data_IF_427583432326
#
_entry.id   IF_427583432326
#
_cell.length_a   1.000
_cell.length_b   1.000
_cell.length_c   1.000
_cell.angle_alpha   90.00
_cell.angle_beta   90.00
_cell.angle_gamma   90.00
#
_symmetry.space_group_name_H-M   'P 1'
#
loop_
_entity.id
_entity.type
_entity.pdbx_description
1 polymer ?
#
# COMPACT_ATOMS: atom_id res chain seq x y z
N UNK A 1 4.40 14.67 15.99
CA UNK A 1 4.69 14.83 17.71
C UNK A 1 4.01 13.76 18.39
N UNK A 2 2.93 13.57 18.56
CA UNK A 2 2.17 12.45 18.95
C UNK A 2 2.44 10.90 18.87
N UNK A 3 2.90 10.72 17.77
CA UNK A 3 3.06 9.42 17.34
C UNK A 3 4.60 8.90 17.69
N UNK A 4 4.64 8.05 18.64
CA UNK A 4 6.21 8.07 19.52
C UNK A 4 7.24 7.44 17.66
N UNK A 5 7.22 6.38 16.82
CA UNK A 5 7.57 6.09 15.58
C UNK A 5 6.83 6.41 14.25
N UNK A 6 6.92 7.06 13.69
CA UNK A 6 5.84 7.68 12.87
C UNK A 6 6.28 6.64 11.15
N UNK A 7 6.67 5.92 11.62
CA UNK A 7 7.23 5.18 10.24
C UNK A 7 6.89 3.47 10.52
N UNK A 8 5.69 2.80 9.42
CA UNK A 8 5.63 1.45 9.18
C UNK A 8 5.47 1.15 7.94
N UNK A 9 5.54 -0.62 7.48
CA UNK A 9 5.37 -0.83 6.55
C UNK A 9 5.35 -2.66 6.83
N UNK A 10 5.37 -3.40 5.49
CA UNK A 10 5.25 -4.60 6.12
C UNK A 10 6.47 -5.26 5.40
N UNK A 11 6.75 -4.81 4.29
CA UNK A 11 7.99 -5.09 3.21
C UNK A 11 8.55 -4.06 3.67
N UNK A 12 8.82 -2.21 3.06
CA UNK A 12 9.29 -1.69 2.93
C UNK A 12 8.94 -0.42 3.97
N UNK A 13 9.34 0.34 5.21
CA UNK A 13 9.44 0.74 6.10
C UNK A 13 9.18 2.18 5.71
N UNK A 14 8.59 2.76 4.83
CA UNK A 14 8.60 3.66 4.18
C UNK A 14 6.81 4.22 4.27
N UNK A 15 6.06 4.12 5.27
CA UNK A 15 4.69 5.04 5.10
C UNK A 15 5.16 5.31 6.49
N UNK A 16 3.95 6.13 6.43
CA UNK A 16 3.84 7.13 7.69
C UNK A 16 2.17 7.33 8.41
N UNK A 17 2.38 7.00 9.86
CA UNK A 17 0.92 6.98 10.21
C UNK A 17 0.08 7.97 10.00
N UNK A 18 0.53 9.47 10.13
CA UNK A 18 0.45 10.70 9.59
C UNK A 18 1.40 11.30 8.77
N UNK A 19 1.28 11.60 7.52
CA UNK A 19 2.32 12.37 6.75
C UNK A 19 3.05 13.61 7.63
N UNK A 20 4.00 13.94 7.56
CA UNK A 20 4.85 14.73 8.27
C UNK A 20 5.24 15.87 7.51
N UNK A 21 5.63 15.44 7.14
CA UNK A 21 6.66 16.80 5.74
C UNK A 21 6.16 17.09 4.43
N UNK A 22 5.71 16.15 4.03
CA UNK A 22 5.28 15.77 2.67
C UNK A 22 4.03 14.97 2.46
N UNK A 23 3.24 15.02 1.67
CA UNK A 23 1.97 14.27 1.61
C UNK A 23 2.29 13.71 -0.06
N UNK A 24 2.55 12.59 -0.10
CA UNK A 24 2.49 11.95 -1.41
C UNK A 24 1.61 11.67 -2.10
N UNK A 25 0.38 11.74 -1.90
CA UNK A 25 -1.00 11.47 -2.59
C UNK A 25 -2.05 12.45 -1.68
N UNK A 26 -3.18 12.58 -2.61
CA UNK A 26 -4.62 12.90 -2.45
C UNK A 26 -5.33 11.66 -1.28
N UNK A 27 -5.41 11.84 -0.16
CA UNK A 27 -6.11 11.26 1.03
C UNK A 27 -4.55 10.74 2.03
N UNK A 28 -3.08 11.11 1.86
CA UNK A 28 -2.54 10.51 2.60
C UNK A 28 -2.43 11.53 3.94
N UNK A 29 -3.21 10.80 4.98
CA UNK A 29 -3.57 11.61 6.26
C UNK A 29 -2.30 12.39 7.05
N UNK A 30 -2.77 13.46 7.24
CA UNK A 30 -2.12 14.59 7.99
C UNK A 30 -2.32 14.77 9.38
N UNK A 31 -3.56 14.60 9.91
CA UNK A 31 -4.26 14.43 11.25
C UNK A 31 -5.03 13.73 11.43
N UNK A 32 -5.36 13.61 13.11
CA UNK A 32 -6.47 12.51 12.84
C UNK A 32 -7.56 13.20 14.51
N UNK A 33 -8.77 13.37 14.43
CA UNK A 33 -9.67 14.01 15.65
C UNK A 33 -10.19 12.92 15.97
N UNK A 34 -10.56 13.23 17.53
CA UNK A 34 -11.40 12.24 18.35
C UNK A 34 -12.14 13.13 19.14
N UNK A 35 -13.31 12.81 19.29
CA UNK A 35 -14.56 13.27 19.63
C UNK A 35 -15.85 12.59 19.84
N UNK A 36 -16.64 12.72 21.30
CA UNK A 36 -17.81 11.91 21.53
C UNK A 36 -18.83 11.54 21.04
N UNK A 37 -18.67 12.22 19.35
CA UNK A 37 -19.85 12.10 18.40
C UNK A 37 -19.21 12.52 17.24
N UNK A 38 -19.52 11.91 15.82
CA UNK A 38 -18.91 11.47 14.59
C UNK A 38 -19.10 13.03 14.03
N UNK A 39 -20.10 13.62 14.19
CA UNK A 39 -20.22 15.19 13.89
C UNK A 39 -19.57 16.30 14.33
N UNK A 40 -19.24 15.92 16.17
CA UNK A 40 -18.09 16.81 16.83
C UNK A 40 -16.67 16.24 16.05
N UNK A 41 -16.39 14.95 15.49
CA UNK A 41 -15.26 14.96 14.89
C UNK A 41 -14.77 15.32 13.45
N UNK A 42 -15.81 15.42 12.89
CA UNK A 42 -15.83 15.49 11.38
C UNK A 42 -15.83 17.49 11.51
N UNK A 43 -16.31 18.06 12.14
CA UNK A 43 -16.63 19.93 12.38
C UNK A 43 -15.01 20.16 13.10
N UNK A 44 -13.98 18.96 13.74
CA UNK A 44 -13.05 19.35 14.51
C UNK A 44 -12.00 19.42 13.24
N UNK A 45 -12.23 18.31 12.15
CA UNK A 45 -11.43 18.13 11.15
C UNK A 45 -11.45 19.67 9.96
N UNK A 46 -12.66 20.44 10.21
CA UNK A 46 -13.43 21.36 8.98
C UNK A 46 -12.23 22.47 9.68
N UNK A 47 -11.99 22.95 10.96
CA UNK A 47 -11.00 24.02 11.52
C UNK A 47 -10.15 23.57 11.44
N UNK A 48 -9.42 22.55 10.87
CA UNK A 48 -8.17 22.55 10.39
C UNK A 48 -7.31 22.74 9.40
N UNK A 49 -6.54 24.00 9.69
CA UNK A 49 -6.18 25.08 8.47
C UNK A 49 -4.56 24.20 7.94
N UNK A 50 -4.47 24.39 6.67
CA UNK A 50 -2.92 23.32 6.36
C UNK A 50 -2.69 24.26 4.77
N UNK A 51 -1.54 24.69 4.72
CA UNK A 51 -0.77 25.90 3.79
C UNK A 51 0.03 24.57 3.27
N UNK A 52 -0.33 24.33 2.19
CA UNK A 52 0.89 23.19 1.12
C UNK A 52 1.79 24.11 0.01
N UNK A 53 3.32 23.89 0.21
CA UNK A 53 3.70 24.53 -0.95
C UNK A 53 3.63 22.96 -1.97
N UNK A 54 2.91 23.73 -3.26
CA UNK A 54 2.87 22.72 -4.07
C UNK A 54 4.09 21.95 -4.48
N UNK A 55 4.29 21.00 -4.84
CA UNK A 55 6.10 20.44 -5.10
C UNK A 55 5.43 19.54 -6.44
N UNK A 56 6.44 19.38 -7.88
CA UNK A 56 6.36 18.37 -8.79
C UNK A 56 5.49 17.20 -8.63
N UNK A 57 4.70 16.72 -9.01
CA UNK A 57 3.90 15.60 -9.34
C UNK A 57 4.32 14.83 -10.04
N UNK A 58 4.81 13.25 -9.92
CA UNK A 58 4.94 12.47 -11.00
C UNK A 58 3.50 10.97 -11.10
N UNK A 59 2.82 11.03 -12.55
CA UNK A 59 1.44 10.26 -12.55
C UNK A 59 1.85 9.07 -13.26
N UNK A 60 2.93 9.23 -13.86
CA UNK A 60 3.22 8.13 -14.84
C UNK A 60 4.33 7.81 -14.49
N UNK A 61 4.60 6.09 -14.23
CA UNK A 61 5.51 5.26 -13.84
C UNK A 61 6.73 5.49 -14.81
N UNK A 62 6.76 5.59 -16.22
CA UNK A 62 7.93 5.72 -17.46
C UNK A 62 8.51 7.32 -16.93
N UNK A 63 7.77 8.17 -16.51
CA UNK A 63 8.43 9.11 -16.31
C UNK A 63 9.07 9.63 -15.52
N UNK A 64 8.62 8.64 -13.67
CA UNK A 64 9.76 8.48 -12.76
C UNK A 64 10.90 7.77 -12.86
N UNK A 65 10.91 6.90 -14.00
CA UNK A 65 12.12 6.04 -14.80
C UNK A 65 13.29 6.79 -15.19
N UNK A 66 12.90 8.76 -15.14
CA UNK A 66 13.80 9.09 -16.27
C UNK A 66 14.83 9.88 -15.11
N UNK A 67 16.02 9.76 -15.19
CA UNK A 67 16.98 10.13 -14.95
C UNK A 67 16.88 11.97 -13.55
N UNK A 68 16.31 12.53 -14.33
CA UNK A 68 15.78 13.77 -13.68
C UNK A 68 14.70 13.94 -12.97
N UNK A 69 13.56 13.09 -12.93
CA UNK A 69 12.55 12.76 -12.39
C UNK A 69 12.73 13.44 -10.94
N UNK A 70 11.48 14.24 -10.60
CA UNK A 70 11.83 14.28 -8.84
C UNK A 70 11.65 12.99 -7.68
N UNK A 71 12.50 13.10 -7.08
CA UNK A 71 11.89 12.50 -6.37
C UNK A 71 10.78 12.32 -5.14
N UNK A 72 10.02 10.55 -5.37
CA UNK A 72 9.00 10.71 -4.21
C UNK A 72 9.54 10.38 -3.00
N UNK A 73 10.18 9.97 -2.50
CA UNK A 73 10.90 9.42 -1.30
C UNK A 73 12.43 10.35 -1.38
N UNK A 74 13.06 11.25 -1.15
CA UNK A 74 13.83 12.25 -0.95
C UNK A 74 15.17 11.39 -0.61
N UNK A 75 15.38 10.34 0.29
CA UNK A 75 16.36 9.98 0.71
C UNK A 75 16.84 8.32 -0.17
N UNK A 76 16.24 8.48 -1.71
CA UNK A 76 16.62 7.23 -1.97
C UNK A 76 17.11 7.81 -3.22
N UNK A 77 17.76 6.92 -3.90
CA UNK A 77 18.53 7.59 -5.71
C UNK A 77 17.52 7.50 -6.52
N UNK A 78 16.29 6.99 -6.37
CA UNK A 78 15.42 7.27 -7.64
C UNK A 78 14.67 6.40 -7.10
N UNK A 79 13.02 6.49 -8.03
CA UNK A 79 11.92 6.12 -7.92
C UNK A 79 11.43 4.59 -8.42
N UNK A 80 12.54 4.05 -8.10
CA UNK A 80 12.04 2.47 -8.62
C UNK A 80 12.23 1.65 -7.44
N UNK A 81 10.72 0.89 -7.21
CA UNK A 81 10.81 0.48 -5.83
C UNK A 81 11.76 -0.74 -5.58
N UNK A 82 11.71 -1.81 -6.73
CA UNK A 82 12.07 -2.92 -7.07
C UNK A 82 12.76 -3.10 -8.42
N UNK A 83 13.43 -4.22 -8.97
CA UNK A 83 13.63 -4.61 -10.12
C UNK A 83 13.36 -6.29 -9.84
N UNK A 84 12.60 -6.78 -10.78
CA UNK A 84 12.47 -8.41 -10.68
C UNK A 84 13.40 -8.80 -12.11
N UNK A 85 14.46 -9.64 -12.32
CA UNK A 85 14.60 -10.39 -13.43
C UNK A 85 14.39 -11.86 -13.04
N UNK A 86 14.21 -12.69 -14.17
CA UNK A 86 13.54 -13.67 -14.44
C UNK A 86 14.84 -14.37 -16.20
N UNK A 87 15.43 -15.17 -15.67
CA UNK A 87 16.03 -15.66 -16.83
C UNK A 87 16.16 -17.27 -17.04
N UNK A 88 15.76 -17.64 -18.22
CA UNK A 88 16.00 -19.42 -18.40
C UNK A 88 15.78 -19.32 -19.84
N UNK A 89 17.26 -20.43 -19.70
CA UNK A 89 17.29 -20.52 -21.45
C UNK A 89 18.49 -19.46 -22.65
N UNK A 90 18.46 -19.86 -23.46
CA UNK A 90 18.83 -18.39 -24.19
C UNK A 90 17.90 -18.43 -25.25
N UNK A 91 17.71 -16.86 -24.95
CA UNK A 91 16.63 -16.23 -26.18
C UNK A 91 16.99 -16.18 -27.11
N UNK A 92 18.15 -15.46 -27.48
CA UNK A 92 18.55 -15.26 -28.85
C UNK A 92 18.54 -16.50 -29.56
N UNK A 93 18.86 -17.67 -29.06
CA UNK A 93 19.11 -18.79 -29.65
C UNK A 93 17.31 -19.09 -30.22
N UNK A 94 16.66 -19.13 -28.95
CA UNK A 94 15.19 -19.29 -29.19
C UNK A 94 14.46 -18.79 -30.33
N UNK A 95 14.65 -17.24 -30.21
CA UNK A 95 14.31 -16.47 -31.21
C UNK A 95 15.13 -16.62 -32.77
N UNK A 96 15.66 -16.91 -33.08
CA UNK A 96 16.94 -17.47 -34.23
C UNK A 96 16.01 -18.68 -34.76
N UNK A 97 15.51 -19.70 -33.81
CA UNK A 97 14.75 -20.59 -34.48
C UNK A 97 13.25 -20.39 -34.30
N UNK A 98 12.70 -19.33 -34.26
CA UNK A 98 11.32 -18.46 -34.38
C UNK A 98 10.95 -18.62 -36.08
N UNK A 99 9.67 -19.13 -36.22
CA UNK A 99 9.54 -19.16 -37.87
C UNK A 99 8.27 -18.07 -37.28
N UNK A 100 7.45 -17.58 -36.54
CA UNK A 100 6.82 -16.27 -36.54
C UNK A 100 7.50 -15.79 -34.99
N UNK A 101 7.39 -14.47 -34.97
CA UNK A 101 7.72 -13.67 -34.13
C UNK A 101 6.55 -12.99 -33.68
N UNK A 102 5.77 -12.59 -32.55
CA UNK A 102 4.68 -11.35 -32.32
C UNK A 102 5.13 -10.66 -31.00
N UNK A 103 4.60 -9.01 -31.85
CA UNK A 103 5.53 -8.14 -30.44
C UNK A 103 4.22 -7.65 -30.40
N UNK A 104 3.67 -7.59 -28.71
CA UNK A 104 2.32 -6.90 -28.25
C UNK A 104 2.64 -5.89 -26.70
N UNK A 105 1.99 -4.39 -27.20
CA UNK A 105 1.75 -4.24 -25.83
C UNK A 105 0.45 -4.13 -25.68
N UNK A 106 0.30 -4.72 -23.72
CA UNK A 106 -0.86 -4.99 -23.13
C UNK A 106 -0.83 -3.75 -22.07
N UNK A 107 -1.71 -3.27 -22.03
CA UNK A 107 -1.96 -2.25 -20.56
C UNK A 107 -3.12 -3.08 -19.48
N UNK A 108 -3.27 -2.36 -18.35
CA UNK A 108 -4.15 -3.30 -17.18
C UNK A 108 -4.06 -1.37 -16.20
N UNK A 109 -5.48 -1.09 -16.29
CA UNK A 109 -5.99 -0.32 -15.57
C UNK A 109 -5.71 -0.34 -13.90
N UNK A 110 -5.78 0.51 -13.16
CA UNK A 110 -6.26 0.74 -11.85
C UNK A 110 -7.54 0.36 -11.63
N UNK A 111 -7.52 -0.83 -10.25
CA UNK A 111 -8.77 -1.37 -9.74
C UNK A 111 -8.66 -0.84 -8.27
N UNK A 112 -10.25 -0.77 -8.09
CA UNK A 112 -10.19 -0.52 -6.25
C UNK A 112 -10.81 -1.83 -6.24
N UNK A 113 -10.59 -2.64 -4.48
CA UNK A 113 -11.10 -3.53 -4.34
C UNK A 113 -12.30 -4.03 -4.17
N UNK A 114 -12.67 -2.91 -3.69
CA UNK A 114 -14.12 -2.37 -3.38
C UNK A 114 -15.28 -3.42 -2.40
N UNK A 115 -14.36 -3.65 -1.74
CA UNK A 115 -15.25 -4.77 -0.43
C UNK A 115 -16.47 -3.95 0.17
N UNK A 116 -17.44 -4.90 0.30
CA UNK A 116 -19.19 -4.45 1.02
C UNK A 116 -18.80 -3.32 2.23
N UNK A 117 -18.10 -4.20 3.03
CA UNK A 117 -17.89 -2.90 4.20
C UNK A 117 -16.68 -2.41 4.80
N UNK A 118 -16.76 -1.20 4.47
CA UNK A 118 -15.02 0.16 5.01
C UNK A 118 -14.06 -0.71 5.99
N UNK A 119 -13.39 0.25 5.95
CA UNK A 119 -12.55 0.10 7.10
C UNK A 119 -12.99 0.02 8.82
N UNK A 120 -12.77 -0.69 9.37
CA UNK A 120 -13.56 -0.49 10.82
C UNK A 120 -12.84 -1.01 11.73
N UNK A 121 -12.42 -0.44 12.55
CA UNK A 121 -11.87 -0.99 14.08
C UNK A 121 -12.20 -0.26 15.25
N UNK A 122 -12.48 -0.84 16.51
CA UNK A 122 -12.15 -0.03 17.95
C UNK A 122 -10.91 -0.41 18.50
N UNK A 123 -10.41 0.71 18.61
CA UNK A 123 -9.14 0.32 20.19
C UNK A 123 -9.29 0.84 21.49
N UNK A 124 -9.13 -0.27 22.58
CA UNK A 124 -9.55 -0.36 24.19
C UNK A 124 -8.18 0.04 24.56
N UNK A 125 -8.10 1.25 25.02
CA UNK A 125 -6.76 1.09 26.43
C UNK A 125 -6.90 0.23 27.40
N UNK A 126 -5.71 -0.19 28.03
CA UNK A 126 -5.75 -1.20 28.80
C UNK A 126 -6.78 -2.57 29.17
N UNK A 127 -7.06 -2.94 28.17
CA UNK A 127 -8.06 -4.27 28.50
C UNK A 127 -7.09 -5.71 28.39
N UNK A 128 -7.29 -6.70 29.21
CA UNK A 128 -7.17 -7.82 29.36
C UNK A 128 -5.42 -7.93 29.47
N UNK A 129 -4.79 -6.58 29.84
CA UNK A 129 -3.60 -7.28 30.48
C UNK A 129 -2.65 -6.55 29.29
N UNK A 130 -2.79 -6.08 28.80
CA UNK A 130 -2.31 -5.38 27.28
C UNK A 130 -2.79 -3.88 27.57
N UNK A 131 -1.21 -2.92 26.91
CA UNK A 131 -1.42 -1.47 26.53
C UNK A 131 -2.96 -1.11 25.58
N UNK A 132 -2.40 -1.65 24.47
CA UNK A 132 -4.21 -1.66 23.84
C UNK A 132 -4.71 -2.68 23.52
N UNK A 133 -6.08 -3.06 23.34
CA UNK A 133 -6.62 -4.04 21.91
C UNK A 133 -7.59 -3.60 21.10
N UNK A 134 -7.47 -4.14 19.73
CA UNK A 134 -8.01 -3.28 18.65
C UNK A 134 -8.67 -4.96 18.52
N UNK A 135 -10.20 -4.68 17.87
CA UNK A 135 -10.71 -5.20 17.23
C UNK A 135 -11.37 -4.70 16.13
N UNK A 136 -11.34 -5.73 14.79
CA UNK A 136 -11.74 -4.72 13.81
C UNK A 136 -11.77 -5.56 12.00
N UNK A 137 -12.12 -5.10 11.16
CA UNK A 137 -11.44 -5.60 10.06
C UNK A 137 -10.86 -6.14 9.47
N UNK A 138 -9.90 -6.76 10.11
CA UNK A 138 -8.49 -6.58 9.98
C UNK A 138 -7.95 -8.18 9.05
N UNK A 139 -7.00 -7.78 7.71
CA UNK A 139 -6.93 -9.07 6.92
C UNK A 139 -6.15 -9.79 7.56
N UNK A 140 -5.09 -8.94 8.15
CA UNK A 140 -3.60 -9.99 8.61
C UNK A 140 -3.33 -8.94 10.37
N UNK A 141 -3.99 -9.67 11.39
CA UNK A 141 -3.73 -9.36 12.95
C UNK A 141 -2.08 -9.25 13.22
N UNK A 142 -1.26 -10.18 12.55
CA UNK A 142 0.12 -10.28 12.78
C UNK A 142 0.89 -9.34 12.44
N UNK A 143 0.61 -8.56 10.97
CA UNK A 143 1.40 -7.73 10.81
C UNK A 143 0.90 -6.52 11.14
N UNK A 144 -0.51 -6.11 11.05
CA UNK A 144 -0.89 -5.03 11.89
C UNK A 144 -0.76 -5.04 13.45
N UNK A 145 -0.28 -5.91 14.16
CA UNK A 145 0.31 -5.96 15.80
C UNK A 145 1.75 -5.44 15.55
N UNK A 146 2.32 -5.82 14.63
CA UNK A 146 4.15 -5.41 14.31
C UNK A 146 3.75 -4.12 14.19
N UNK A 147 2.95 -3.75 13.05
CA UNK A 147 2.86 -2.10 12.70
C UNK A 147 2.75 -1.45 14.60
N UNK A 148 1.45 -1.38 15.19
CA UNK A 148 1.03 -0.97 16.44
C UNK A 148 1.89 -1.00 17.04
N UNK A 149 2.30 -1.63 17.40
CA UNK A 149 3.79 -2.28 18.07
C UNK A 149 4.77 -1.15 17.97
N UNK A 150 5.14 -1.04 16.76
CA UNK A 150 6.15 -0.39 16.54
C UNK A 150 6.05 0.98 16.49
N UNK A 151 4.85 1.53 16.25
CA UNK A 151 4.49 2.76 15.93
C UNK A 151 4.98 3.40 17.62
N UNK A 152 4.14 2.82 18.57
CA UNK A 152 3.88 2.65 20.27
C UNK A 152 5.14 2.68 20.25
N UNK A 153 6.03 2.38 19.98
CA UNK A 153 7.57 1.89 20.71
C UNK A 153 7.29 1.03 21.79
N UNK A 154 6.59 0.01 21.74
CA UNK A 154 6.53 -1.48 22.48
C UNK A 154 6.24 -2.71 22.32
N UNK A 155 6.81 -3.45 23.14
CA UNK A 155 6.92 -5.02 22.97
C UNK A 155 5.42 -5.46 22.26
N UNK A 156 5.83 -6.46 21.70
CA UNK A 156 4.33 -6.99 20.73
C UNK A 156 3.87 -7.56 21.74
N UNK A 157 3.74 -8.11 23.16
CA UNK A 157 2.74 -8.47 24.38
C UNK A 157 1.84 -7.34 24.64
N UNK A 158 2.13 -6.21 24.10
CA UNK A 158 1.15 -5.21 25.28
C UNK A 158 0.48 -4.42 24.13
N UNK A 159 0.79 -5.41 22.95
CA UNK A 159 -0.93 -4.91 21.80
C UNK A 159 -1.27 -6.45 21.48
N UNK A 160 -2.65 -6.24 21.49
CA UNK A 160 -3.23 -7.03 20.69
C UNK A 160 -4.50 -6.92 19.82
N UNK A 161 -4.51 -7.57 19.05
CA UNK A 161 -5.25 -7.61 17.91
C UNK A 161 -6.09 -8.70 17.72
N UNK A 162 -7.32 -8.67 17.31
CA UNK A 162 -8.91 -9.34 17.58
C UNK A 162 -9.55 -8.88 16.24
N UNK A 163 -9.05 -9.84 15.13
CA UNK A 163 -9.80 -10.20 13.93
C UNK A 163 -10.76 -10.32 14.41
N UNK A 164 -12.44 -9.27 13.63
CA UNK A 164 -13.82 -9.59 13.69
C UNK A 164 -14.18 -9.96 12.26
N UNK A 165 -15.54 -10.81 12.13
CA UNK A 165 -15.63 -10.96 10.99
C UNK A 165 -15.65 -9.95 10.07
N UNK A 166 -15.29 -10.02 8.51
CA UNK A 166 -15.24 -8.94 7.86
C UNK A 166 -15.55 -8.87 6.62
N UNK A 167 -16.62 -7.80 6.19
CA UNK A 167 -16.76 -7.47 5.06
C UNK A 167 -16.12 -7.72 3.32
N UNK A 168 -15.22 -8.22 3.38
CA UNK A 168 -14.41 -8.76 2.34
C UNK A 168 -13.26 -7.77 2.61
N UNK A 169 -12.36 -8.17 1.82
CA UNK A 169 -10.97 -7.74 1.68
C UNK A 169 -9.77 -7.77 0.34
N UNK A 170 -10.04 -8.75 -0.42
CA UNK A 170 -9.41 -8.98 -1.50
C UNK A 170 -8.20 -8.63 -1.97
N UNK A 171 -7.32 -8.52 -0.36
CA UNK A 171 -5.98 -7.67 -0.59
C UNK A 171 -6.29 -6.49 -0.02
N UNK A 172 -7.01 -5.48 -0.01
CA UNK A 172 -7.04 -4.13 0.11
C UNK A 172 -6.98 -3.90 1.48
N UNK A 173 -7.62 -4.61 3.14
CA UNK A 173 -7.35 -4.46 4.16
C UNK A 173 -5.85 -4.70 5.22
N UNK A 174 -5.27 -4.24 4.42
CA UNK A 174 -3.79 -5.29 5.11
C UNK A 174 -2.99 -3.86 6.21
N UNK A 175 -2.13 -3.38 5.21
CA UNK A 175 -1.25 -2.18 5.85
C UNK A 175 -2.07 -0.73 6.02
N UNK A 176 -3.59 -0.46 4.83
CA UNK A 176 -4.07 0.51 5.77
C UNK A 176 -5.06 0.55 7.24
N UNK A 177 -5.11 -0.90 7.07
CA UNK A 177 -5.74 -1.18 8.79
C UNK A 177 -4.80 -1.15 9.27
N UNK A 178 -3.55 -1.29 9.15
CA UNK A 178 -2.50 -1.03 10.32
C UNK A 178 -2.30 0.94 10.73
N UNK A 179 -1.95 0.99 9.46
CA UNK A 179 -2.61 2.71 9.79
C UNK A 179 -3.64 3.30 10.19
N UNK A 180 -4.48 2.82 10.25
CA UNK A 180 -5.80 3.49 10.75
C UNK A 180 -5.05 2.36 12.57
N UNK A 181 -5.40 1.54 12.80
CA UNK A 181 -5.39 0.85 14.02
C UNK A 181 -4.09 1.57 14.64
N UNK A 182 -3.18 2.22 14.35
CA UNK A 182 -1.96 3.06 14.68
C UNK A 182 -2.59 4.33 15.06
N UNK A 183 -3.04 5.02 14.35
CA UNK A 183 -4.27 6.24 14.92
C UNK A 183 -5.05 6.31 15.91
N UNK A 184 -5.68 5.04 16.13
CA UNK A 184 -6.64 4.73 16.51
C UNK A 184 -5.91 4.52 18.26
N UNK A 185 -5.26 3.87 17.91
CA UNK A 185 -4.70 3.31 19.48
C UNK A 185 -4.00 4.20 19.89
N UNK A 186 -3.11 5.37 19.62
CA UNK A 186 -2.58 6.38 19.57
C UNK A 186 -3.67 7.61 20.55
N UNK A 187 -4.90 7.95 19.82
CA UNK A 187 -5.66 8.60 20.32
C UNK A 187 -6.34 7.47 21.61
N UNK A 188 -6.62 6.68 21.41
CA UNK A 188 -6.94 6.15 22.73
C UNK A 188 -6.19 5.85 23.55
N UNK A 189 -4.63 5.81 23.89
CA UNK A 189 -3.86 6.21 24.64
C UNK A 189 -4.31 7.78 25.69
N UNK A 190 -4.03 8.63 24.49
CA UNK A 190 -3.90 9.69 24.76
C UNK A 190 -5.13 10.40 25.50
N UNK A 191 -6.62 9.87 25.30
CA UNK A 191 -7.43 9.79 25.59
C UNK A 191 -8.15 9.38 26.80
N UNK A 192 -7.39 7.99 27.06
CA UNK A 192 -7.58 6.78 28.21
C UNK A 192 -8.92 6.22 28.04
N UNK A 193 -9.57 6.57 27.06
CA UNK A 193 -10.81 6.07 26.53
C UNK A 193 -10.76 5.18 25.08
N UNK A 194 -11.77 4.39 24.97
CA UNK A 194 -12.15 3.88 23.56
C UNK A 194 -12.47 4.12 22.75
N UNK A 195 -12.02 4.08 21.47
CA UNK A 195 -12.04 5.18 19.95
C UNK A 195 -12.13 4.37 19.00
N UNK A 196 -13.48 4.49 18.07
CA UNK A 196 -14.12 3.55 17.01
C UNK A 196 -13.62 4.84 15.78
N UNK A 197 -12.88 3.89 15.35
CA UNK A 197 -12.74 4.61 13.87
C UNK A 197 -13.66 3.70 12.52
N UNK A 198 -14.50 4.32 11.62
CA UNK A 198 -14.89 3.79 10.30
C UNK A 198 -14.51 4.98 9.26
N UNK A 199 -14.02 4.39 8.24
CA UNK A 199 -14.13 4.99 7.13
C UNK A 199 -15.47 5.27 6.46
N UNK A 200 -16.00 6.31 5.75
CA UNK A 200 -17.12 6.40 4.91
C UNK A 200 -16.18 6.03 3.19
N UNK A 201 -17.13 5.40 2.25
CA UNK A 201 -16.73 5.12 1.16
C UNK A 201 -15.81 5.72 0.06
N UNK A 202 -15.72 7.06 0.48
CA UNK A 202 -15.12 7.87 -0.29
C UNK A 202 -13.62 8.13 0.50
N UNK A 203 -13.44 8.31 1.67
CA UNK A 203 -12.17 8.10 2.60
C UNK A 203 -11.40 6.01 2.52
N UNK A 204 -12.28 5.16 2.20
CA UNK A 204 -11.89 3.78 1.81
C UNK A 204 -11.16 4.05 0.34
N UNK A 205 -11.72 4.78 -0.29
CA UNK A 205 -11.32 5.12 -2.16
C UNK A 205 -10.42 5.58 -1.87
N UNK A 206 -10.06 6.69 -1.27
CA UNK A 206 -9.22 7.73 -1.12
C UNK A 206 -8.04 7.25 -0.46
N UNK A 207 -7.68 6.39 0.55
CA UNK A 207 -6.99 6.17 1.76
C UNK A 207 -6.65 4.98 1.08
N UNK A 208 -7.32 3.91 0.38
CA UNK A 208 -6.43 2.30 0.38
C UNK A 208 -5.68 2.48 -0.59
N UNK A 209 -4.90 1.67 -0.85
CA UNK A 209 -3.74 1.18 -1.88
C UNK A 209 -4.71 0.43 -2.69
N UNK A 210 -3.91 -0.32 -4.32
CA UNK A 210 -4.82 -0.28 -5.09
C UNK A 210 -3.99 -1.69 -6.14
N UNK A 211 -5.32 -1.91 -6.78
CA UNK A 211 -4.02 -2.60 -8.03
C UNK A 211 -2.91 -2.44 -8.56
N UNK A 212 -1.84 -2.69 -8.72
CA UNK A 212 -0.76 -1.90 -9.90
C UNK A 212 -1.46 -1.82 -11.06
N UNK A 213 -1.72 -0.74 -11.96
CA UNK A 213 -1.22 -0.67 -13.23
C UNK A 213 -0.33 -1.33 -14.05
N UNK A 214 -0.30 -1.81 -14.61
CA UNK A 214 0.68 -2.51 -15.87
C UNK A 214 0.58 -2.07 -17.06
N UNK A 215 2.38 -1.76 -17.48
CA UNK A 215 2.33 -1.36 -18.61
C UNK A 215 3.15 -2.55 -19.35
N UNK A 216 3.21 -3.52 -20.52
CA UNK A 216 3.73 -4.91 -20.64
C UNK A 216 4.33 -4.83 -21.90
N UNK A 217 5.44 -5.41 -22.75
CA UNK A 217 5.49 -5.12 -23.89
C UNK A 217 6.12 -6.52 -23.70
N UNK A 218 5.74 -7.47 -24.52
CA UNK A 218 5.52 -8.85 -25.23
C UNK A 218 6.41 -8.95 -26.39
N UNK A 219 7.39 -9.82 -26.24
CA UNK A 219 7.99 -10.50 -27.47
C UNK A 219 7.62 -12.00 -27.70
N UNK A 220 7.35 -12.47 -28.40
CA UNK A 220 7.34 -14.03 -28.49
C UNK A 220 7.58 -14.87 -29.48
N UNK A 221 8.44 -15.89 -29.78
CA UNK A 221 8.53 -16.79 -30.81
C UNK A 221 8.06 -18.00 -30.79
N UNK A 222 7.81 -18.23 -31.95
CA UNK A 222 6.76 -19.55 -31.94
C UNK A 222 7.17 -20.24 -33.30
N UNK A 223 7.42 -21.32 -33.59
CA UNK A 223 7.44 -22.31 -34.75
C UNK A 223 6.25 -22.17 -35.57
N UNK A 224 5.64 -22.70 -36.67
CA UNK A 224 4.59 -22.83 -37.62
C UNK A 224 3.86 -24.15 -36.81
N UNK A 225 3.97 -24.81 -36.08
CA UNK A 225 3.51 -25.76 -35.42
C UNK A 225 2.61 -24.86 -34.32
N UNK A 226 2.82 -23.94 -33.89
CA UNK A 226 2.56 -23.24 -32.77
C UNK A 226 3.52 -23.64 -31.36
N UNK A 227 4.47 -24.20 -31.61
CA UNK A 227 5.72 -24.25 -30.25
C UNK A 227 5.97 -23.15 -29.94
N UNK A 228 5.97 -22.80 -28.90
CA UNK A 228 6.72 -21.54 -27.81
C UNK A 228 8.56 -21.66 -28.09
N UNK A 229 9.44 -20.92 -28.39
CA UNK A 229 10.51 -21.11 -28.27
C UNK A 229 11.56 -20.03 -28.00
N UNK A 230 10.55 -18.47 -27.93
CA UNK A 230 11.31 -18.08 -27.15
C UNK A 230 10.46 -16.79 -26.18
N UNK A 231 11.00 -16.05 -25.21
CA UNK A 231 10.13 -15.12 -25.06
C UNK A 231 10.57 -13.98 -24.25
N UNK A 232 10.64 -12.80 -24.81
CA UNK A 232 11.10 -11.50 -23.72
C UNK A 232 10.10 -10.67 -23.29
N UNK A 233 9.89 -10.02 -21.96
CA UNK A 233 8.66 -9.45 -21.71
C UNK A 233 9.51 -8.24 -20.94
N UNK A 234 9.25 -7.53 -20.61
CA UNK A 234 9.48 -5.87 -19.44
C UNK A 234 7.67 -5.73 -19.21
N UNK A 235 7.84 -5.61 -17.94
CA UNK A 235 6.85 -5.12 -17.58
C UNK A 235 7.25 -3.95 -16.73
N UNK A 236 6.67 -2.36 -16.48
CA UNK A 236 6.74 -1.39 -15.69
C UNK A 236 5.02 -1.72 -15.16
N UNK A 237 5.29 -1.69 -13.50
CA UNK A 237 4.24 -1.47 -12.30
C UNK A 237 4.29 -0.18 -12.07
N UNK A 238 3.14 0.84 -11.70
CA UNK A 238 2.63 2.03 -11.13
C UNK A 238 2.31 1.47 -9.81
N UNK A 239 3.07 1.47 -8.84
CA UNK A 239 3.47 1.44 -7.22
C UNK A 239 2.44 2.09 -6.48
N UNK A 240 1.88 3.79 -6.94
CA UNK A 240 1.98 4.89 -6.26
C UNK A 240 2.62 5.28 -5.33
N UNK A 241 2.07 5.92 -4.17
CA UNK A 241 2.95 6.87 -3.49
C UNK A 241 4.08 5.69 -2.69
N UNK A 242 3.79 4.72 -2.15
CA UNK A 242 4.33 3.69 -1.26
C UNK A 242 4.44 2.68 -1.95
N UNK A 243 5.80 1.53 -0.99
CA UNK A 243 6.14 0.37 -1.89
C UNK A 243 4.84 -0.76 -1.48
N UNK A 244 4.61 -0.65 0.04
CA UNK A 244 3.35 -1.22 0.51
C UNK A 244 3.56 -2.84 -0.14
N UNK A 245 2.73 -4.07 -0.41
CA UNK A 245 3.13 -5.31 -1.31
C UNK A 245 3.66 -5.24 -2.66
N UNK A 246 4.01 -3.97 -3.26
CA UNK A 246 4.64 -4.33 -4.77
C UNK A 246 5.83 -4.80 -5.05
N UNK A 247 7.13 -5.17 -3.95
CA UNK A 247 8.17 -5.99 -3.86
C UNK A 247 7.38 -7.85 -4.20
N UNK A 248 6.39 -8.22 -3.75
CA UNK A 248 6.02 -9.18 -3.56
C UNK A 248 4.42 -9.79 -4.73
N UNK A 249 4.26 -8.20 -4.86
CA UNK A 249 3.45 -8.79 -6.17
C UNK A 249 3.42 -8.35 -7.54
N UNK A 250 4.94 -7.73 -7.77
CA UNK A 250 5.79 -7.58 -8.87
C UNK A 250 6.63 -8.87 -8.89
N UNK A 251 7.08 -9.44 -8.23
CA UNK A 251 8.10 -10.90 -8.08
C UNK A 251 6.97 -11.83 -8.49
N UNK A 252 5.69 -11.68 -8.18
CA UNK A 252 4.44 -12.94 -8.36
C UNK A 252 4.68 -12.82 -9.87
N UNK A 253 4.17 -11.52 -10.18
CA UNK A 253 4.01 -10.86 -11.81
C UNK A 253 5.00 -11.38 -12.76
N UNK A 254 6.25 -11.32 -12.46
CA UNK A 254 7.30 -11.49 -13.09
C UNK A 254 7.98 -13.54 -13.49
N UNK A 255 6.94 -14.29 -12.06
CA UNK A 255 7.51 -15.82 -12.58
C UNK A 255 6.13 -16.07 -13.03
N UNK A 256 5.09 -15.29 -13.20
CA UNK A 256 4.23 -16.08 -13.41
C UNK A 256 3.68 -15.79 -15.08
N UNK A 257 4.65 -14.13 -15.33
CA UNK A 257 4.25 -13.87 -16.83
C UNK A 257 4.09 -14.27 -18.22
N UNK A 258 5.03 -15.55 -18.11
CA UNK A 258 5.31 -16.59 -19.61
C UNK A 258 4.13 -17.67 -19.12
N UNK A 259 2.61 -17.79 -18.64
CA UNK A 259 2.13 -18.73 -18.39
C UNK A 259 2.65 -19.41 -17.67
#
# INVERSE_FOLDING_TARGET
DDIPNNRFGVIVQNQQVLAKERVLYIGDGIAVAAAETKEAAAKALELIKVEYKELPGIFDPEEAEEKDAPLIHSELENNQVVHHRLRKGDTEKGFAQAEVILEREYTTQFVEHSYIEPESLVAVPYEHNSLVTIYGSIQNPFSCRNAVASVLKVPLNRVRIIQNHMGGSFGGKDEVMSSMAARAAVLALKTNRPVKMVNTRDESILESYKRHPYKMKYRVGATKEGKLVAMEIKCVADSGAYACQTPFVTWRSVVQATG
#
